data_IF_074452450549
#
_entry.id   IF_074452450549
#
_cell.length_a   1.000
_cell.length_b   1.000
_cell.length_c   1.000
_cell.angle_alpha   90.00
_cell.angle_beta   90.00
_cell.angle_gamma   90.00
#
_symmetry.space_group_name_H-M   'P 1'
#
loop_
_entity.id
_entity.type
_entity.pdbx_description
1 polymer ?
#
# COMPACT_ATOMS: atom_id res chain seq x y z
N UNK A 1 2.06 101.20 12.36
CA UNK A 1 3.20 100.29 12.55
C UNK A 1 2.68 98.79 12.53
N UNK A 2 3.18 97.87 11.39
CA UNK A 2 2.97 96.59 11.52
C UNK A 2 1.66 95.89 10.31
N UNK A 3 2.40 95.76 9.46
CA UNK A 3 1.69 94.74 8.11
C UNK A 3 1.18 93.41 8.63
N UNK A 4 0.04 92.68 8.28
CA UNK A 4 0.30 91.60 8.69
C UNK A 4 0.93 90.65 6.65
N UNK A 5 1.59 89.45 6.98
CA UNK A 5 2.27 88.92 6.10
C UNK A 5 1.50 87.38 6.10
N UNK A 6 0.68 87.44 5.02
CA UNK A 6 0.38 85.27 5.05
C UNK A 6 1.62 84.71 4.11
N UNK A 7 2.04 83.45 5.29
CA UNK A 7 2.36 82.41 5.26
C UNK A 7 1.24 81.91 4.68
N UNK A 8 2.12 80.55 3.22
CA UNK A 8 1.22 79.43 2.39
C UNK A 8 1.55 78.13 3.07
N UNK A 9 0.60 77.46 2.37
CA UNK A 9 0.29 75.57 3.07
C UNK A 9 1.40 74.94 3.32
N UNK A 10 1.81 73.76 4.32
CA UNK A 10 2.34 72.71 4.22
C UNK A 10 1.50 71.51 3.86
N UNK A 11 1.72 70.88 2.90
CA UNK A 11 0.92 69.52 2.51
C UNK A 11 1.45 68.45 3.01
N UNK A 12 0.51 67.90 4.47
CA UNK A 12 0.36 66.58 4.42
C UNK A 12 1.11 65.53 3.42
N UNK A 13 1.81 64.91 3.25
CA UNK A 13 2.36 63.53 2.87
C UNK A 13 1.35 62.84 3.82
N UNK A 14 0.48 61.86 3.52
CA UNK A 14 0.14 60.24 3.87
C UNK A 14 0.37 59.37 3.43
N UNK A 15 1.44 58.63 4.47
CA UNK A 15 2.38 57.35 3.56
C UNK A 15 1.06 56.51 3.95
N UNK A 16 0.91 55.68 2.88
CA UNK A 16 0.11 54.55 3.17
C UNK A 16 1.25 53.16 4.12
N UNK A 17 0.38 52.56 4.71
CA UNK A 17 1.20 51.42 5.32
C UNK A 17 0.95 49.83 4.07
N UNK A 18 2.32 49.72 4.06
CA UNK A 18 2.52 48.68 2.75
C UNK A 18 1.65 47.41 3.53
N UNK A 19 1.18 46.49 2.58
CA UNK A 19 0.72 45.17 2.65
C UNK A 19 2.03 44.34 3.12
N UNK A 20 1.68 43.63 4.18
CA UNK A 20 3.12 42.52 4.38
C UNK A 20 2.60 41.32 4.11
N UNK A 21 2.67 40.51 2.83
CA UNK A 21 2.12 39.08 2.51
C UNK A 21 2.78 38.50 3.54
N UNK A 22 2.39 37.90 4.95
CA UNK A 22 2.69 36.79 5.50
C UNK A 22 2.89 34.98 4.80
N UNK A 23 3.75 34.88 4.32
CA UNK A 23 4.37 33.74 3.76
C UNK A 23 3.91 32.75 4.75
N UNK A 24 2.85 31.83 4.77
CA UNK A 24 2.67 31.18 5.46
C UNK A 24 3.47 29.52 4.65
N UNK A 25 4.09 29.38 5.18
CA UNK A 25 4.89 28.11 5.20
C UNK A 25 4.25 26.58 5.28
N UNK A 26 3.86 26.19 4.74
CA UNK A 26 3.02 24.97 5.48
C UNK A 26 4.28 23.91 5.32
N UNK A 27 4.60 23.54 6.97
CA UNK A 27 5.52 22.35 6.99
C UNK A 27 4.58 20.76 7.10
N UNK A 28 5.23 20.18 6.49
CA UNK A 28 4.70 19.29 5.36
C UNK A 28 5.10 18.06 7.12
N UNK A 29 4.36 17.58 7.96
CA UNK A 29 4.68 16.76 8.96
C UNK A 29 5.03 15.16 8.16
N UNK A 30 6.12 15.20 8.10
CA UNK A 30 6.22 13.69 7.54
C UNK A 30 6.12 12.69 8.33
N UNK A 31 5.32 12.22 8.59
CA UNK A 31 4.91 10.72 9.82
C UNK A 31 6.25 10.00 9.47
N UNK A 32 6.92 8.90 10.33
CA UNK A 32 7.60 7.83 10.19
C UNK A 32 7.22 6.67 9.28
N UNK A 33 8.03 6.11 9.31
CA UNK A 33 7.63 4.31 8.80
C UNK A 33 7.33 3.98 10.20
N UNK A 34 5.87 3.25 10.32
CA UNK A 34 5.46 2.48 11.48
C UNK A 34 5.40 1.19 11.16
N UNK A 35 6.30 0.18 12.51
CA UNK A 35 6.40 -1.09 12.13
C UNK A 35 5.61 -1.52 13.18
N UNK A 36 5.23 -2.82 12.23
CA UNK A 36 4.15 -4.08 13.33
C UNK A 36 5.38 -5.05 13.44
N UNK A 37 5.64 -5.48 14.67
CA UNK A 37 5.74 -6.79 14.91
C UNK A 37 4.94 -7.71 15.75
N UNK A 38 5.22 -9.47 14.95
CA UNK A 38 4.71 -10.11 16.22
C UNK A 38 5.12 -11.22 16.19
N UNK A 39 5.83 -12.31 17.11
CA UNK A 39 6.77 -13.69 16.46
C UNK A 39 7.94 -13.14 16.39
N UNK A 40 7.65 -14.12 14.65
CA UNK A 40 8.54 -14.30 14.12
C UNK A 40 8.50 -13.20 12.52
N UNK A 41 7.95 -12.43 12.54
CA UNK A 41 7.15 -11.41 11.60
C UNK A 41 7.41 -10.14 12.20
N UNK A 42 8.19 -9.22 11.03
CA UNK A 42 7.74 -7.84 11.25
C UNK A 42 7.16 -7.21 9.93
N UNK A 43 6.44 -6.09 9.95
CA UNK A 43 6.02 -5.58 8.73
C UNK A 43 6.16 -3.90 9.00
N UNK A 44 6.77 -3.27 7.73
CA UNK A 44 6.70 -1.72 7.80
C UNK A 44 6.20 -0.73 7.09
N UNK A 45 5.47 0.26 7.56
CA UNK A 45 4.10 0.96 6.60
C UNK A 45 4.82 2.11 6.88
N UNK A 46 5.31 3.23 5.31
CA UNK A 46 4.95 4.59 5.41
C UNK A 46 3.75 4.98 5.35
N UNK A 47 3.49 5.52 6.22
CA UNK A 47 1.50 6.33 5.53
C UNK A 47 1.89 7.60 4.89
N UNK A 48 3.08 8.33 4.81
CA UNK A 48 2.80 9.81 3.84
C UNK A 48 3.47 9.70 2.69
N UNK A 49 3.56 8.38 1.96
CA UNK A 49 4.66 8.34 1.05
C UNK A 49 4.58 6.56 -0.37
N UNK A 50 4.39 7.40 -1.24
CA UNK A 50 3.87 5.91 -1.89
C UNK A 50 4.88 4.55 -1.61
N UNK A 51 6.03 4.22 -0.95
CA UNK A 51 6.28 3.15 -0.83
C UNK A 51 5.67 2.63 0.11
N UNK A 52 4.33 2.79 0.94
CA UNK A 52 3.36 2.28 1.15
C UNK A 52 3.66 1.05 2.45
N UNK A 53 3.36 -0.17 2.37
CA UNK A 53 3.91 -1.14 2.97
C UNK A 53 5.15 -1.49 1.84
N UNK A 54 6.50 -1.52 2.79
CA UNK A 54 7.32 -1.65 2.26
C UNK A 54 8.80 -2.55 2.66
N UNK A 55 8.05 -3.41 3.16
CA UNK A 55 8.68 -4.75 4.30
C UNK A 55 7.57 -5.73 4.69
N UNK A 56 7.77 -6.76 4.39
CA UNK A 56 7.29 -7.65 5.32
C UNK A 56 8.27 -8.99 5.34
N UNK A 57 9.05 -9.26 6.83
CA UNK A 57 9.59 -9.71 6.75
C UNK A 57 9.06 -10.65 7.86
N UNK A 58 9.82 -12.10 7.18
CA UNK A 58 9.52 -13.51 8.26
C UNK A 58 10.64 -14.02 8.66
N UNK A 59 11.06 -14.90 9.81
CA UNK A 59 12.30 -15.48 10.41
C UNK A 59 13.65 -14.43 10.14
N UNK A 60 13.56 -13.62 9.77
CA UNK A 60 14.71 -12.13 9.51
C UNK A 60 14.57 -12.19 7.85
N UNK A 61 14.30 -12.85 6.95
CA UNK A 61 13.88 -12.37 5.49
C UNK A 61 12.65 -11.25 4.74
N UNK A 62 12.88 -10.51 4.30
CA UNK A 62 11.96 -9.51 3.22
C UNK A 62 11.52 -10.34 2.28
N UNK A 63 9.77 -10.14 2.50
CA UNK A 63 9.35 -10.93 1.11
C UNK A 63 8.42 -9.94 0.44
N UNK A 64 8.16 -8.42 0.99
CA UNK A 64 7.34 -7.92 0.08
C UNK A 64 8.69 -6.15 -0.07
N UNK A 65 8.25 -6.00 -1.89
CA UNK A 65 8.81 -4.84 -2.00
C UNK A 65 8.12 -3.77 -1.58
N UNK A 66 6.78 -3.53 -1.96
CA UNK A 66 6.02 -2.94 -2.09
C UNK A 66 4.32 -3.29 -2.26
N UNK A 67 3.66 -2.58 -1.29
CA UNK A 67 1.92 -2.60 -1.06
C UNK A 67 1.46 -1.45 -1.30
N UNK A 68 0.71 -0.79 -1.85
CA UNK A 68 0.46 0.26 -1.76
C UNK A 68 -1.30 0.65 -2.65
N UNK A 69 -1.73 1.95 -2.74
CA UNK A 69 -3.32 2.32 -2.77
C UNK A 69 -3.28 3.35 -3.77
N UNK A 70 -4.18 3.45 -4.79
CA UNK A 70 -4.18 4.63 -5.30
C UNK A 70 -5.97 5.05 -5.51
N UNK A 71 -6.44 6.03 -5.96
CA UNK A 71 -8.05 5.94 -6.45
C UNK A 71 -8.13 6.95 -7.08
N UNK A 72 -9.04 6.93 -8.07
CA UNK A 72 -9.30 7.82 -8.79
C UNK A 72 -11.23 8.26 -8.73
N UNK A 73 -11.25 9.55 -8.64
CA UNK A 73 -12.90 10.06 -8.43
C UNK A 73 -13.54 10.13 -9.70
N UNK A 74 -15.08 9.99 -9.60
CA UNK A 74 -15.44 9.75 -11.18
C UNK A 74 -15.51 8.40 -11.76
N UNK A 75 -16.40 7.54 -12.45
CA UNK A 75 -16.92 6.66 -12.56
C UNK A 75 -15.51 6.19 -13.44
N UNK A 76 -15.73 4.59 -13.69
CA UNK A 76 -15.06 4.12 -14.67
C UNK A 76 -14.86 4.73 -16.20
N UNK A 77 -13.82 4.37 -17.11
CA UNK A 77 -14.26 5.53 -18.55
C UNK A 77 -14.27 7.07 -18.38
N UNK A 78 -13.73 7.45 -17.06
CA UNK A 78 -13.85 9.13 -16.63
C UNK A 78 -12.85 9.58 -16.79
N UNK A 79 -12.23 11.06 -16.98
CA UNK A 79 -10.88 11.66 -16.79
C UNK A 79 -10.39 11.96 -15.91
N UNK A 80 -10.48 11.50 -14.67
CA UNK A 80 -9.84 11.74 -13.51
C UNK A 80 -8.57 10.93 -13.32
N UNK A 81 -7.21 11.42 -13.67
CA UNK A 81 -6.30 10.24 -13.59
C UNK A 81 -6.54 9.55 -12.28
N UNK A 82 -5.70 8.39 -12.03
CA UNK A 82 -5.65 7.69 -10.34
C UNK A 82 -4.62 8.60 -9.54
N UNK A 83 -4.65 8.82 -8.48
CA UNK A 83 -3.75 9.29 -7.46
C UNK A 83 -3.30 8.87 -6.32
N UNK A 84 -2.51 8.37 -5.98
CA UNK A 84 -1.72 7.41 -4.52
C UNK A 84 -2.36 8.33 -2.90
N UNK A 85 -2.79 6.99 -2.35
CA UNK A 85 -3.47 7.94 -1.51
C UNK A 85 -2.32 8.75 -0.29
N UNK A 86 -1.43 8.40 -0.24
CA UNK A 86 -0.64 9.60 0.51
C UNK A 86 -0.60 11.06 0.46
N UNK A 87 -0.97 11.30 -1.17
CA UNK A 87 -1.57 12.30 -1.19
C UNK A 87 -2.51 13.47 -0.39
N UNK A 88 -3.41 12.21 0.05
CA UNK A 88 -4.43 12.82 0.90
C UNK A 88 -4.13 13.47 2.25
N UNK A 89 -4.51 14.28 2.99
CA UNK A 89 -4.48 14.49 4.13
C UNK A 89 -4.56 13.58 5.24
N UNK A 90 -3.13 12.99 6.09
CA UNK A 90 -3.06 12.08 6.80
C UNK A 90 -4.02 12.35 8.10
N UNK A 91 -5.01 11.80 8.39
CA UNK A 91 -5.97 12.31 9.90
C UNK A 91 -5.86 11.38 10.61
N UNK A 92 -5.29 10.24 10.76
CA UNK A 92 -4.83 8.55 11.81
C UNK A 92 -3.71 8.39 11.84
N UNK A 93 -3.17 8.02 12.40
CA UNK A 93 -1.70 7.33 12.12
C UNK A 93 -1.84 6.48 13.79
N UNK A 94 -2.17 5.98 13.93
CA UNK A 94 -1.92 4.90 15.19
C UNK A 94 -1.77 3.71 15.05
N UNK A 95 -0.97 2.89 15.85
CA UNK A 95 -0.44 1.61 16.73
C UNK A 95 -1.02 1.50 18.07
N UNK A 96 -2.14 0.90 17.84
CA UNK A 96 -2.95 0.41 19.24
C UNK A 96 -1.90 -0.77 20.19
N UNK A 97 -1.33 -1.62 19.00
CA UNK A 97 -0.76 -2.63 19.90
C UNK A 97 0.25 -2.87 18.51
N UNK A 98 1.31 -3.67 19.14
CA UNK A 98 2.53 -4.11 18.58
C UNK A 98 2.44 -4.71 17.24
N UNK A 99 1.28 -5.20 17.05
CA UNK A 99 1.27 -5.73 15.71
C UNK A 99 -0.06 -5.46 15.11
N UNK A 100 -0.85 -4.16 15.44
CA UNK A 100 -1.88 -3.43 14.12
C UNK A 100 -1.26 -2.13 14.25
N UNK A 101 -1.87 -2.00 12.97
CA UNK A 101 -2.07 -0.43 12.01
C UNK A 101 -3.07 -0.15 11.84
N UNK A 102 -3.42 1.31 12.34
CA UNK A 102 -4.69 2.28 11.70
C UNK A 102 -4.41 3.38 11.14
N UNK A 103 -4.56 3.07 10.23
CA UNK A 103 -4.42 4.72 8.80
C UNK A 103 -5.67 5.20 8.52
N UNK A 104 -6.01 6.50 8.92
CA UNK A 104 -6.92 7.57 8.19
C UNK A 104 -6.35 8.94 7.25
N UNK A 105 -7.34 8.80 6.12
CA UNK A 105 -7.33 9.95 5.35
C UNK A 105 -8.49 10.76 4.79
N UNK A 106 -8.20 11.65 4.78
CA UNK A 106 -8.73 12.77 4.38
C UNK A 106 -9.04 12.98 2.82
N UNK A 107 -10.10 12.36 2.12
CA UNK A 107 -10.36 13.12 0.48
C UNK A 107 -11.23 13.94 0.36
N UNK A 108 -11.63 14.55 -0.91
CA UNK A 108 -12.24 15.51 -1.32
C UNK A 108 -13.93 14.67 -1.12
N UNK A 109 -14.42 15.05 0.06
CA UNK A 109 -16.15 14.27 -0.04
C UNK A 109 -15.70 12.59 0.23
N UNK A 110 -14.78 12.54 0.90
CA UNK A 110 -14.48 10.64 1.58
C UNK A 110 -13.87 10.89 2.44
N UNK A 111 -13.87 9.86 3.61
CA UNK A 111 -12.77 9.22 4.51
C UNK A 111 -12.29 8.10 3.94
N UNK A 112 -11.04 7.66 3.98
CA UNK A 112 -10.47 6.44 3.83
C UNK A 112 -9.91 5.94 5.36
N UNK A 113 -10.26 4.88 5.74
CA UNK A 113 -9.55 3.87 7.20
C UNK A 113 -9.07 2.74 6.12
N UNK A 114 -7.49 2.45 6.60
CA UNK A 114 -6.97 1.56 6.77
C UNK A 114 -6.37 0.57 7.95
N UNK A 115 -6.94 -0.64 8.52
CA UNK A 115 -6.63 -1.77 9.46
C UNK A 115 -5.98 -2.34 8.29
N UNK A 116 -4.51 -2.57 9.80
CA UNK A 116 -3.65 -3.73 9.29
C UNK A 116 -3.77 -4.50 10.63
N UNK A 117 -3.49 -6.26 10.66
CA UNK A 117 -3.51 -6.84 11.74
C UNK A 117 -2.07 -7.73 11.04
N UNK A 118 -1.24 -8.01 12.00
CA UNK A 118 0.19 -8.70 11.88
C UNK A 118 -0.44 -9.78 12.67
N UNK A 119 0.41 -11.19 12.48
CA UNK A 119 0.28 -12.51 12.74
C UNK A 119 1.33 -12.93 12.68
N UNK A 120 2.23 -13.35 13.12
CA UNK A 120 3.46 -14.50 13.06
C UNK A 120 3.22 -15.74 13.56
N UNK A 121 3.79 -16.36 13.29
CA UNK A 121 3.90 -17.43 13.34
C UNK A 121 5.22 -18.18 15.12
N UNK A 122 5.52 -18.81 15.05
CA UNK A 122 6.54 -19.24 15.87
C UNK A 122 7.96 -19.44 15.15
N UNK A 123 8.91 -18.48 16.11
CA UNK A 123 10.06 -18.69 15.22
C UNK A 123 10.39 -19.51 14.33
N UNK A 124 11.13 -19.39 13.07
CA UNK A 124 11.61 -20.30 12.65
C UNK A 124 10.73 -21.03 11.91
N UNK A 125 8.97 -20.96 11.66
CA UNK A 125 7.99 -21.55 11.50
C UNK A 125 7.92 -21.24 9.97
N UNK A 126 8.42 -20.11 9.51
CA UNK A 126 8.16 -19.29 8.04
C UNK A 126 6.76 -19.16 7.83
N UNK A 127 5.95 -18.88 8.75
CA UNK A 127 4.34 -18.96 8.30
C UNK A 127 4.74 -17.32 9.27
N UNK A 128 3.48 -16.66 8.82
CA UNK A 128 3.28 -15.67 9.05
C UNK A 128 1.81 -15.10 8.08
N UNK A 129 0.79 -13.86 8.79
CA UNK A 129 -0.56 -13.17 8.24
C UNK A 129 -0.28 -12.00 8.19
N UNK A 130 -1.16 -11.28 7.18
CA UNK A 130 -1.39 -9.83 7.60
C UNK A 130 -2.90 -9.81 7.02
N UNK A 131 -4.02 -9.82 8.20
CA UNK A 131 -5.22 -9.09 8.12
C UNK A 131 -5.23 -7.86 7.80
N UNK A 132 -5.98 -7.60 6.54
CA UNK A 132 -6.36 -5.92 6.15
C UNK A 132 -7.72 -5.74 5.89
N UNK A 133 -7.82 -4.32 6.50
CA UNK A 133 -9.44 -3.84 6.13
C UNK A 133 -9.76 -2.18 5.71
N UNK A 134 -9.78 -2.07 4.61
CA UNK A 134 -10.30 -0.41 3.78
C UNK A 134 -11.85 -0.32 3.97
N UNK A 135 -12.13 1.09 4.58
CA UNK A 135 -13.33 1.25 4.11
C UNK A 135 -13.30 2.89 3.91
N UNK A 136 -14.22 3.08 3.10
CA UNK A 136 -14.28 4.42 2.19
C UNK A 136 -15.97 5.02 2.70
N UNK A 137 -15.98 5.60 2.89
CA UNK A 137 -17.27 6.59 3.58
C UNK A 137 -17.30 7.67 2.72
N UNK A 138 -18.72 7.68 1.96
CA UNK A 138 -18.97 9.12 1.12
C UNK A 138 -19.46 10.40 2.30
N UNK A 139 -18.95 11.24 2.76
CA UNK A 139 -19.44 12.17 3.42
C UNK A 139 -20.32 13.74 2.62
N UNK A 140 -20.20 12.72 1.20
CA UNK A 140 -21.14 14.15 0.79
C UNK A 140 -23.14 13.81 0.89
N UNK A 141 -23.75 15.24 0.01
CA UNK A 141 -24.96 14.59 -0.10
C UNK A 141 -25.14 13.97 -1.35
N UNK A 142 -23.96 13.28 -1.97
CA UNK A 142 -24.77 12.78 -3.63
C UNK A 142 -23.97 11.64 -3.50
N UNK A 143 -24.35 10.80 -4.88
CA UNK A 143 -23.68 9.67 -4.77
C UNK A 143 -21.42 9.67 -5.25
N UNK A 144 -20.97 8.99 -4.58
CA UNK A 144 -19.69 8.86 -5.01
C UNK A 144 -18.90 8.19 -6.00
N UNK A 145 -18.84 8.48 -7.18
CA UNK A 145 -18.47 7.28 -7.95
C UNK A 145 -16.25 7.54 -7.78
N UNK A 146 -16.31 6.02 -6.82
CA UNK A 146 -14.80 6.59 -6.92
C UNK A 146 -14.05 5.04 -7.34
N UNK A 147 -13.16 4.57 -7.78
CA UNK A 147 -12.40 3.47 -8.28
C UNK A 147 -11.43 3.56 -7.53
N UNK A 148 -10.91 2.29 -6.91
CA UNK A 148 -9.81 2.18 -5.91
C UNK A 148 -8.73 1.18 -6.55
N UNK A 149 -7.74 1.19 -6.15
CA UNK A 149 -6.58 0.40 -6.91
C UNK A 149 -5.87 0.16 -5.59
N UNK A 150 -5.33 -1.45 -5.36
CA UNK A 150 -4.57 -2.15 -4.86
C UNK A 150 -3.22 -2.33 -5.87
N UNK A 151 -2.02 -1.78 -5.51
CA UNK A 151 -0.69 -2.30 -6.34
C UNK A 151 0.07 -3.19 -5.00
N UNK A 152 0.65 -4.71 -5.41
CA UNK A 152 1.84 -5.40 -4.76
C UNK A 152 2.74 -5.77 -5.68
N UNK A 153 4.03 -5.53 -5.15
CA UNK A 153 5.05 -5.99 -5.76
C UNK A 153 5.69 -7.54 -4.15
N UNK A 154 6.11 -8.56 -4.33
CA UNK A 154 6.20 -9.19 -3.40
C UNK A 154 7.64 -9.92 -3.93
N UNK A 155 8.68 -9.52 -3.35
CA UNK A 155 10.29 -10.04 -4.31
C UNK A 155 10.30 -11.44 -3.00
N UNK A 156 9.72 -12.26 -3.57
CA UNK A 156 9.60 -13.70 -2.50
C UNK A 156 11.18 -14.15 -2.75
N UNK A 157 11.68 -14.29 -1.47
CA UNK A 157 13.38 -14.85 -1.20
C UNK A 157 14.01 -13.24 -1.16
N UNK A 158 13.89 -12.35 -1.53
CA UNK A 158 14.80 -11.11 -1.81
C UNK A 158 15.04 -11.67 -3.08
N UNK A 159 14.75 -12.08 -4.15
CA UNK A 159 15.30 -12.56 -5.33
C UNK A 159 14.31 -12.29 -6.59
N UNK A 160 14.24 -10.77 -7.25
CA UNK A 160 13.51 -11.38 -8.41
C UNK A 160 13.24 -11.64 -9.49
N UNK A 161 12.97 -12.39 -10.26
CA UNK A 161 13.20 -13.03 -11.70
C UNK A 161 12.67 -14.34 -11.22
N UNK A 162 12.59 -15.36 -10.65
CA UNK A 162 11.61 -16.33 -10.98
C UNK A 162 10.16 -16.76 -10.47
N UNK A 163 9.59 -15.86 -10.00
CA UNK A 163 8.49 -15.74 -9.36
C UNK A 163 7.21 -16.13 -10.54
N UNK A 164 6.43 -16.85 -10.25
CA UNK A 164 4.88 -16.82 -11.02
C UNK A 164 3.81 -16.28 -9.94
N UNK A 165 2.69 -15.15 -10.58
CA UNK A 165 1.83 -14.85 -9.77
C UNK A 165 0.39 -15.52 -10.73
N UNK A 166 -0.67 -15.78 -10.12
CA UNK A 166 -1.76 -16.60 -10.51
C UNK A 166 -2.88 -15.61 -9.92
N UNK A 167 -3.98 -14.37 -10.61
CA UNK A 167 -5.50 -14.40 -10.27
C UNK A 167 -6.06 -14.69 -10.42
N UNK A 168 -6.89 -15.16 -9.81
CA UNK A 168 -8.63 -15.64 -9.54
C UNK A 168 -9.80 -15.33 -9.08
N UNK A 169 -10.63 -15.59 -9.31
CA UNK A 169 -11.80 -15.08 -9.00
C UNK A 169 -13.02 -16.25 -8.70
N UNK A 170 -13.94 -15.55 -7.87
CA UNK A 170 -15.40 -16.60 -7.43
C UNK A 170 -16.18 -16.60 -9.06
N UNK A 171 -16.90 -17.91 -8.69
CA UNK A 171 -17.67 -17.91 -10.00
C UNK A 171 -18.27 -17.01 -10.29
N UNK A 172 -19.32 -15.84 -9.70
CA UNK A 172 -19.61 -14.64 -9.67
C UNK A 172 -19.03 -13.81 -10.28
N UNK A 173 -17.77 -13.68 -11.14
CA UNK A 173 -17.15 -12.65 -11.49
C UNK A 173 -16.29 -11.47 -10.60
N UNK A 174 -15.44 -11.27 -11.14
CA UNK A 174 -14.55 -10.36 -10.68
C UNK A 174 -13.43 -11.48 -10.05
N UNK A 175 -12.55 -10.55 -9.42
CA UNK A 175 -10.65 -11.21 -8.67
C UNK A 175 -11.20 -11.25 -7.07
N UNK A 176 -10.72 -12.15 -6.46
CA UNK A 176 -10.76 -12.30 -5.19
C UNK A 176 -9.55 -12.63 -4.72
N UNK A 177 -8.31 -13.36 -5.54
CA UNK A 177 -7.24 -14.36 -5.33
C UNK A 177 -6.13 -14.25 -5.87
N UNK A 178 -5.23 -14.12 -5.81
CA UNK A 178 -3.80 -13.91 -6.15
C UNK A 178 -2.62 -14.83 -5.34
N UNK A 179 -2.50 -15.63 -5.90
CA UNK A 179 -1.33 -16.64 -5.40
C UNK A 179 -0.26 -16.42 -6.03
N UNK A 180 1.17 -16.09 -5.19
CA UNK A 180 2.22 -16.02 -5.84
C UNK A 180 3.77 -17.48 -5.20
N UNK A 181 4.29 -17.72 -6.25
CA UNK A 181 5.40 -18.44 -5.72
C UNK A 181 6.71 -18.33 -6.29
N UNK A 182 7.78 -18.72 -5.41
CA UNK A 182 9.09 -18.52 -5.88
C UNK A 182 9.66 -19.75 -5.32
N UNK A 183 10.10 -20.57 -6.01
CA UNK A 183 10.53 -21.84 -5.52
C UNK A 183 9.42 -22.85 -4.79
N UNK A 184 10.06 -23.05 -3.16
CA UNK A 184 8.81 -24.02 -2.46
C UNK A 184 8.44 -22.99 -1.57
N UNK A 185 8.42 -21.18 -1.82
CA UNK A 185 7.75 -20.03 -0.96
C UNK A 185 7.02 -19.99 -1.88
N UNK A 186 5.70 -19.87 -1.20
CA UNK A 186 4.04 -18.76 -1.89
C UNK A 186 3.76 -17.87 -0.46
N UNK A 187 2.89 -17.06 -1.65
CA UNK A 187 1.90 -16.13 -0.74
C UNK A 187 0.67 -16.05 -1.38
N UNK A 188 -0.35 -15.81 -0.44
CA UNK A 188 -1.77 -15.89 -1.46
C UNK A 188 -1.98 -14.63 -0.38
N UNK A 189 -3.01 -14.10 -1.86
CA UNK A 189 -4.07 -12.91 -0.81
C UNK A 189 -5.14 -13.06 -1.61
N UNK A 190 -6.44 -12.85 -0.59
CA UNK A 190 -7.66 -13.25 -0.55
C UNK A 190 -8.83 -12.41 -0.10
N UNK A 191 -9.04 -11.78 -1.54
CA UNK A 191 -10.12 -10.74 -1.06
C UNK A 191 -11.59 -11.10 -0.58
N UNK A 192 -12.15 -11.17 0.71
CA UNK A 192 -13.26 -11.49 1.31
C UNK A 192 -14.38 -11.14 1.11
N UNK A 193 -14.43 -9.88 0.79
CA UNK A 193 -15.52 -9.12 0.17
C UNK A 193 -15.02 -7.23 0.00
N UNK A 194 -15.69 -6.62 -0.81
CA UNK A 194 -16.22 -7.10 -2.52
C UNK A 194 -15.12 -7.76 -3.29
N UNK A 195 -14.92 -8.75 -4.21
CA UNK A 195 -14.20 -9.29 -4.80
C UNK A 195 -14.00 -7.88 -5.90
N UNK A 196 -12.86 -7.80 -6.36
CA UNK A 196 -12.51 -7.09 -7.21
C UNK A 196 -12.77 -7.05 -8.18
N UNK A 197 -13.05 -5.69 -9.11
CA UNK A 197 -14.53 -5.85 -10.66
C UNK A 197 -13.22 -6.45 -11.69
N UNK A 198 -11.60 -5.83 -11.62
CA UNK A 198 -10.30 -6.08 -12.65
C UNK A 198 -9.62 -6.44 -11.87
N UNK A 199 -8.54 -7.07 -12.47
CA UNK A 199 -7.50 -7.72 -11.73
C UNK A 199 -5.95 -7.47 -13.03
N UNK A 200 -5.07 -7.56 -12.58
CA UNK A 200 -3.49 -7.40 -13.22
C UNK A 200 -2.82 -7.96 -12.97
N UNK A 201 -2.07 -9.36 -13.74
CA UNK A 201 -0.71 -9.67 -13.29
C UNK A 201 0.41 -9.30 -14.36
N UNK A 202 1.20 -8.82 -14.04
CA UNK A 202 2.06 -7.99 -14.43
C UNK A 202 3.74 -8.51 -14.39
N UNK A 203 4.59 -8.35 -15.59
CA UNK A 203 6.03 -7.73 -14.80
C UNK A 203 6.53 -6.26 -14.22
N UNK A 204 7.26 -6.66 -13.38
CA UNK A 204 7.33 -4.88 -12.56
C UNK A 204 7.88 -4.05 -13.40
N UNK A 205 7.14 -2.49 -13.08
CA UNK A 205 6.99 -1.14 -13.27
C UNK A 205 5.84 -0.93 -14.26
N UNK A 206 5.43 -1.95 -14.93
CA UNK A 206 4.39 -1.74 -16.00
C UNK A 206 2.43 -1.10 -15.40
N UNK A 207 2.16 -1.83 -14.38
CA UNK A 207 1.17 -1.14 -13.64
C UNK A 207 1.22 -0.39 -12.58
N UNK A 208 2.43 -0.28 -11.93
CA UNK A 208 3.06 0.91 -11.69
C UNK A 208 3.46 2.24 -12.15
N UNK A 209 3.61 2.24 -13.19
CA UNK A 209 3.44 3.23 -14.10
C UNK A 209 2.17 3.99 -14.74
N UNK A 210 1.28 2.89 -14.94
CA UNK A 210 0.19 3.38 -15.17
C UNK A 210 -0.89 4.08 -13.96
N UNK A 211 -0.43 3.38 -12.94
CA UNK A 211 -1.67 4.28 -12.15
C UNK A 211 -0.45 5.55 -11.40
N UNK A 212 0.75 6.13 -11.68
CA UNK A 212 1.50 7.08 -11.78
C UNK A 212 1.47 8.54 -12.32
N UNK A 213 1.32 7.98 -13.76
CA UNK A 213 1.28 8.46 -14.90
C UNK A 213 0.26 8.34 -15.64
N UNK A 214 -0.96 7.94 -15.55
CA UNK A 214 -2.38 7.42 -16.27
C UNK A 214 -2.96 8.78 -16.53
N UNK A 215 -3.14 9.28 -17.40
CA UNK A 215 -4.02 10.82 -17.81
C UNK A 215 -5.60 10.33 -17.59
N UNK A 216 -5.97 9.18 -17.37
CA UNK A 216 -7.72 8.79 -16.84
C UNK A 216 -7.22 7.99 -15.71
N UNK A 217 -8.72 7.22 -15.40
CA UNK A 217 -8.44 6.38 -14.57
C UNK A 217 -7.78 5.03 -15.21
N UNK A 218 -7.60 4.02 -14.75
CA UNK A 218 -6.54 3.21 -15.43
C UNK A 218 -7.68 2.11 -15.11
N UNK A 219 -7.72 1.58 -16.53
CA UNK A 219 -8.79 0.05 -16.33
C UNK A 219 -7.82 -0.73 -16.72
N UNK A 220 -7.72 -1.97 -15.44
CA UNK A 220 -6.98 -3.15 -15.21
C UNK A 220 -7.08 -4.05 -16.45
N UNK A 221 -6.22 -4.92 -16.92
CA UNK A 221 -6.74 -5.30 -18.81
C UNK A 221 -7.03 -7.32 -18.19
N UNK A 222 -7.03 -7.57 -16.87
CA UNK A 222 -7.47 -8.96 -16.44
C UNK A 222 -6.61 -9.74 -17.49
N UNK A 223 -5.23 -9.42 -17.71
CA UNK A 223 -4.36 -10.30 -17.33
C UNK A 223 -4.12 -11.08 -16.03
N UNK A 224 -4.83 -12.59 -15.98
CA UNK A 224 -4.37 -13.45 -14.88
C UNK A 224 -2.75 -14.04 -14.02
N UNK A 225 -2.06 -14.27 -15.40
CA UNK A 225 -1.04 -14.62 -14.77
C UNK A 225 0.82 -13.74 -15.28
N UNK A 226 1.56 -14.02 -14.70
CA UNK A 226 2.55 -13.09 -15.27
C UNK A 226 3.89 -14.35 -14.26
N UNK A 227 5.06 -14.37 -15.16
CA UNK A 227 6.07 -14.68 -14.42
C UNK A 227 7.60 -14.16 -14.68
N UNK A 228 8.31 -14.02 -13.92
CA UNK A 228 9.87 -13.02 -13.62
C UNK A 228 10.03 -12.31 -12.39
N UNK A 229 9.84 -11.17 -12.45
CA UNK A 229 9.44 -9.93 -11.71
C UNK A 229 7.94 -10.01 -12.01
N UNK A 230 7.26 -10.01 -10.90
CA UNK A 230 5.88 -10.55 -11.00
C UNK A 230 5.60 -9.31 -10.34
N UNK A 231 4.13 -9.10 -10.58
CA UNK A 231 3.62 -7.74 -9.92
C UNK A 231 2.21 -7.59 -9.80
N UNK A 232 1.41 -7.42 -9.39
CA UNK A 232 -0.11 -7.39 -9.59
C UNK A 232 -1.06 -6.54 -8.91
N UNK A 233 -2.15 -5.97 -9.38
CA UNK A 233 -3.10 -4.99 -9.01
C UNK A 233 -4.40 -5.93 -8.99
N UNK A 234 -5.47 -5.21 -7.99
CA UNK A 234 -6.84 -5.14 -7.83
C UNK A 234 -7.40 -3.98 -8.05
N UNK A 235 -8.59 -3.59 -8.96
CA UNK A 235 -9.48 -2.75 -9.16
C UNK A 235 -10.87 -2.98 -8.68
N UNK A 236 -11.66 -1.85 -8.05
CA UNK A 236 -13.08 -1.54 -7.53
C UNK A 236 -13.64 -0.71 -7.81
N UNK A 237 -14.84 -0.46 -8.78
CA UNK A 237 -15.85 0.47 -9.35
C UNK A 237 -16.73 0.29 -8.12
N UNK A 238 -16.41 1.62 -7.66
CA UNK A 238 -17.39 1.68 -6.62
C UNK A 238 -18.39 2.81 -6.74
N UNK A 239 -19.67 2.63 -6.51
CA UNK A 239 -20.96 3.69 -6.15
C UNK A 239 -21.24 3.65 -4.94
N UNK A 240 -20.59 5.10 -4.33
CA UNK A 240 -21.29 4.79 -2.33
C UNK A 240 -21.84 5.77 -2.26
N UNK A 241 -23.40 5.09 -1.78
CA UNK A 241 -25.03 6.34 -1.58
C UNK A 241 -24.10 7.24 -0.95
N UNK A 242 -25.09 8.84 -0.85
CA UNK A 242 -25.12 9.71 0.44
C UNK A 242 -24.77 9.52 1.34
N UNK A 243 -24.01 9.55 2.24
CA UNK A 243 -23.53 8.75 3.57
C UNK A 243 -22.76 7.90 3.88
N UNK A 244 -22.94 7.07 2.78
CA UNK A 244 -22.55 5.31 2.80
C UNK A 244 -21.52 5.21 2.83
N UNK A 245 -21.00 3.74 2.63
CA UNK A 245 -19.54 2.90 3.50
C UNK A 245 -19.40 1.70 2.69
N UNK A 246 -18.19 2.10 2.00
CA UNK A 246 -17.76 0.54 1.59
C UNK A 246 -16.68 0.24 2.05
N UNK A 247 -17.09 -1.78 2.72
CA UNK A 247 -15.97 -2.06 3.35
C UNK A 247 -15.18 -3.11 2.22
N UNK A 248 -14.11 -3.16 1.85
CA UNK A 248 -12.95 -4.20 1.98
C UNK A 248 -12.27 -4.95 2.59
N UNK A 249 -12.22 -6.15 2.77
CA UNK A 249 -11.35 -6.98 3.38
C UNK A 249 -10.68 -8.19 2.72
N UNK A 250 -9.56 -8.47 2.95
CA UNK A 250 -8.41 -9.02 2.39
C UNK A 250 -7.60 -10.19 3.85
N UNK A 251 -7.07 -10.82 3.39
CA UNK A 251 -6.12 -11.65 3.97
C UNK A 251 -5.35 -12.25 3.23
N UNK A 252 -3.82 -11.92 3.72
CA UNK A 252 -2.20 -12.06 3.45
C UNK A 252 -1.82 -13.57 3.94
N UNK A 253 -1.78 -14.62 3.55
CA UNK A 253 -0.66 -15.52 4.09
C UNK A 253 0.35 -15.83 3.43
N UNK A 254 1.28 -16.14 4.02
CA UNK A 254 2.57 -16.52 3.74
C UNK A 254 3.54 -16.95 4.27
N UNK A 255 4.04 -18.03 3.53
CA UNK A 255 5.15 -19.62 3.88
C UNK A 255 6.35 -19.31 3.20
N UNK A 256 7.17 -19.48 4.11
CA UNK A 256 8.25 -19.71 4.08
C UNK A 256 9.15 -21.02 4.50
N UNK A 257 9.48 -22.23 3.63
CA UNK A 257 10.10 -23.20 3.96
C UNK A 257 11.45 -23.45 5.10
N UNK A 258 11.35 -23.81 6.22
CA UNK A 258 12.27 -23.71 7.42
C UNK A 258 13.80 -24.34 6.61
N UNK A 259 14.77 -22.96 6.62
CA UNK A 259 16.24 -23.48 5.62
C UNK A 259 16.94 -24.86 6.74
N UNK A 260 16.55 -24.68 7.70
CA UNK A 260 17.20 -25.64 8.51
C UNK A 260 16.33 -27.33 8.33
N UNK A 261 15.56 -27.59 7.68
CA UNK A 261 15.15 -28.56 7.38
C UNK A 261 16.38 -29.29 5.99
N UNK A 262 16.41 -28.26 5.19
CA UNK A 262 17.78 -28.89 3.95
C UNK A 262 18.86 -29.09 5.21
N UNK A 263 19.08 -27.70 5.80
CA UNK A 263 20.81 -28.20 6.16
C UNK A 263 20.46 -29.13 7.35
N UNK A 264 19.56 -29.72 7.73
CA UNK A 264 19.50 -31.52 8.41
C UNK A 264 19.41 -32.19 7.78
N UNK A 265 18.59 -32.02 6.74
CA UNK A 265 18.83 -33.38 5.67
C UNK A 265 20.24 -33.20 4.77
N UNK A 266 21.12 -32.32 4.63
CA UNK A 266 22.36 -32.19 4.00
C UNK A 266 23.13 -32.80 5.15
N UNK A 267 23.31 -32.41 6.10
CA UNK A 267 23.91 -32.76 7.31
C UNK A 267 23.74 -34.58 7.52
N UNK A 268 22.56 -34.83 7.35
CA UNK A 268 22.02 -35.94 7.40
C UNK A 268 22.49 -37.13 6.73
N UNK A 269 22.48 -36.88 5.15
CA UNK A 269 23.37 -37.46 4.18
C UNK A 269 24.69 -37.49 4.33
N UNK A 270 25.39 -36.58 4.68
CA UNK A 270 26.85 -36.46 5.14
C UNK A 270 27.22 -37.37 6.13
N UNK A 271 26.65 -37.26 7.03
CA UNK A 271 26.56 -38.07 8.21
C UNK A 271 26.53 -39.76 7.95
N UNK A 272 25.65 -40.14 7.44
CA UNK A 272 25.04 -41.30 5.96
C UNK A 272 26.62 -41.57 5.18
N UNK A 273 26.58 -41.11 4.46
CA UNK A 273 27.82 -40.56 3.67
C UNK A 273 29.47 -41.16 4.31
N UNK A 274 29.64 -40.31 5.87
CA UNK A 274 30.59 -40.69 6.59
C UNK A 274 30.71 -42.55 7.00
N UNK A 275 29.47 -42.45 7.75
CA UNK A 275 29.32 -43.72 8.04
C UNK A 275 29.48 -44.70 7.29
N UNK A 276 29.20 -44.70 5.98
CA UNK A 276 29.55 -46.14 5.16
C UNK A 276 30.68 -46.07 4.93
N UNK A 277 31.63 -45.01 4.46
CA UNK A 277 32.95 -45.04 4.23
C UNK A 277 33.68 -45.91 5.34
N UNK A 278 33.19 -45.96 6.57
CA UNK A 278 34.06 -47.13 7.76
C UNK A 278 33.65 -48.09 7.81
N UNK A 279 32.70 -48.57 7.18
CA UNK A 279 32.96 -49.86 7.47
C UNK A 279 32.98 -50.71 5.56
N UNK A 280 33.27 -49.91 4.93
CA UNK A 280 33.97 -50.47 3.86
C UNK A 280 35.64 -51.14 3.82
N UNK A 281 36.38 -51.26 5.03
CA UNK A 281 37.34 -51.93 5.15
C UNK A 281 37.56 -53.09 5.89
#
# INVERSE_FOLDING_TARGET
MRSPIHLVGLKHVVSRPGLGALLLSLALVQTKAQVMTDQNSTASVHPANQSGMFSWTVDGGNQLQQQWFWYALGPRGGSTPPASIDTLPLTQDAQPTPNTLNLGYQGNGFLLTIGYTLTGGAPGSGVSDIGESIRIQNQTGNTLPIIFYQYSDFDLNGAPGTDTITLSGPPRGGFNDAFQTHGPISMSETVVTPPANEGEAATEFSTLAKLNNGSAPVVLNNNATASGNVTWAFEWDLNIAPGGTVLISKDKNLQVPEPSALALVGLGILGLALRRGRFSK
#
